data_IF_649529462793
#
_entry.id   IF_649529462793
#
_cell.length_a   1.000
_cell.length_b   1.000
_cell.length_c   1.000
_cell.angle_alpha   90.00
_cell.angle_beta   90.00
_cell.angle_gamma   90.00
#
_symmetry.space_group_name_H-M   'P 1'
#
loop_
_entity.id
_entity.type
_entity.pdbx_description
1 polymer ?
#
# COMPACT_ATOMS: atom_id res chain seq x y z
N UNK A 1 -35.92 -21.82 -8.46
CA UNK A 1 -35.18 -22.87 -7.62
C UNK A 1 -33.82 -22.20 -7.88
N UNK A 2 -33.25 -21.89 -6.41
CA UNK A 2 -31.53 -21.80 -6.09
C UNK A 2 -31.15 -23.51 -6.32
N UNK A 3 -30.08 -23.27 -7.06
CA UNK A 3 -29.72 -24.86 -6.85
C UNK A 3 -27.93 -24.26 -6.16
N UNK A 4 -27.54 -25.48 -5.30
CA UNK A 4 -26.73 -25.22 -4.31
C UNK A 4 -25.66 -24.75 -4.55
N UNK A 5 -25.33 -24.39 -6.47
CA UNK A 5 -23.81 -24.36 -6.96
C UNK A 5 -24.15 -22.88 -7.70
N UNK A 6 -25.45 -22.50 -7.81
CA UNK A 6 -25.20 -21.33 -8.90
C UNK A 6 -25.84 -19.92 -7.83
N UNK A 7 -24.77 -18.97 -7.97
CA UNK A 7 -25.22 -17.57 -6.84
C UNK A 7 -25.46 -16.40 -7.95
N UNK A 8 -26.92 -16.00 -8.29
CA UNK A 8 -27.22 -14.64 -8.59
C UNK A 8 -27.16 -13.15 -7.80
N UNK A 9 -26.26 -12.54 -9.17
CA UNK A 9 -25.88 -11.20 -8.16
C UNK A 9 -26.33 -10.09 -9.37
N UNK A 10 -27.91 -9.78 -8.93
CA UNK A 10 -28.05 -8.48 -9.58
C UNK A 10 -27.67 -6.61 -9.59
N UNK A 11 -27.30 -6.24 -10.17
CA UNK A 11 -27.12 -5.17 -9.88
C UNK A 11 -27.87 -4.23 -10.49
N UNK A 12 -27.98 -2.94 -10.20
CA UNK A 12 -28.76 -2.04 -10.72
C UNK A 12 -27.94 -1.46 -11.16
N UNK A 13 -27.02 -1.66 -11.83
CA UNK A 13 -26.57 -0.34 -12.93
C UNK A 13 -25.36 -1.93 -13.76
N UNK A 14 -24.91 -1.18 -14.56
CA UNK A 14 -23.67 -2.13 -15.95
C UNK A 14 -22.19 -1.91 -14.14
N UNK A 15 -21.96 -3.07 -14.04
CA UNK A 15 -20.20 -2.97 -13.37
C UNK A 15 -19.49 -3.62 -13.76
N UNK A 16 -18.25 -3.97 -15.36
CA UNK A 16 -17.67 -4.27 -15.69
C UNK A 16 -16.64 -4.75 -15.02
N UNK A 17 -16.16 -3.83 -13.94
CA UNK A 17 -15.12 -4.81 -13.01
C UNK A 17 -15.78 -5.53 -11.74
N UNK A 18 -16.44 -6.11 -11.57
CA UNK A 18 -17.51 -6.77 -10.74
C UNK A 18 -16.41 -7.78 -10.43
N UNK A 19 -15.95 -8.98 -11.18
CA UNK A 19 -15.27 -9.91 -11.06
C UNK A 19 -13.69 -9.13 -10.03
N UNK A 20 -13.37 -8.28 -10.32
CA UNK A 20 -12.02 -7.70 -9.35
C UNK A 20 -12.78 -7.47 -8.19
N UNK A 21 -13.67 -6.76 -7.56
CA UNK A 21 -14.42 -6.85 -6.72
C UNK A 21 -14.65 -7.92 -5.72
N UNK A 22 -14.92 -9.22 -6.14
CA UNK A 22 -15.05 -10.46 -5.99
C UNK A 22 -13.57 -11.44 -5.21
N UNK A 23 -12.90 -10.81 -5.83
CA UNK A 23 -11.31 -10.91 -5.51
C UNK A 23 -10.88 -10.20 -4.38
N UNK A 24 -11.59 -9.60 -3.62
CA UNK A 24 -11.06 -9.13 -2.67
C UNK A 24 -11.17 -9.71 -1.49
N UNK A 25 -10.45 -9.59 -0.18
CA UNK A 25 -10.72 -10.80 1.08
C UNK A 25 -11.99 -10.10 1.47
N UNK A 26 -12.29 -8.69 1.53
CA UNK A 26 -13.63 -8.90 1.81
C UNK A 26 -14.69 -9.01 1.48
N UNK A 27 -15.36 -9.96 0.40
CA UNK A 27 -15.87 -10.66 -0.49
C UNK A 27 -15.44 -12.45 -0.23
N UNK A 28 -14.37 -12.74 0.88
CA UNK A 28 -14.44 -13.85 0.95
C UNK A 28 -15.75 -14.91 1.79
N UNK A 29 -16.07 -15.84 1.12
CA UNK A 29 -16.73 -16.81 1.60
C UNK A 29 -16.27 -17.50 2.70
N UNK A 30 -17.21 -17.57 3.91
CA UNK A 30 -16.41 -17.98 5.10
C UNK A 30 -18.05 -18.82 4.94
N UNK A 31 -17.67 -20.61 6.01
CA UNK A 31 -18.81 -20.95 6.81
C UNK A 31 -19.29 -20.57 7.74
N UNK A 32 -20.65 -21.10 8.59
CA UNK A 32 -21.43 -20.25 9.44
C UNK A 32 -20.70 -20.96 11.02
N UNK A 33 -19.49 -21.58 10.85
CA UNK A 33 -18.31 -21.62 11.88
C UNK A 33 -17.08 -20.95 11.69
N UNK A 34 -16.78 -19.93 10.90
CA UNK A 34 -15.78 -19.16 10.38
C UNK A 34 -14.88 -19.42 9.77
N UNK A 35 -14.84 -20.41 9.66
CA UNK A 35 -13.82 -21.15 8.44
C UNK A 35 -13.81 -20.26 7.16
N UNK A 36 -12.64 -20.41 6.75
CA UNK A 36 -12.41 -19.76 5.29
C UNK A 36 -12.36 -20.68 4.26
N UNK A 37 -12.72 -20.45 3.06
CA UNK A 37 -12.18 -21.36 2.40
C UNK A 37 -11.52 -21.76 0.87
N UNK A 38 -9.93 -20.81 2.06
CA UNK A 38 -9.30 -20.50 1.07
C UNK A 38 -8.08 -22.05 0.92
N UNK A 39 -6.85 -22.06 0.31
CA UNK A 39 -6.13 -23.32 0.70
C UNK A 39 -5.18 -23.91 1.65
N UNK A 40 -5.11 -23.19 2.64
CA UNK A 40 -4.53 -23.32 4.01
C UNK A 40 -5.46 -23.49 4.82
N UNK A 41 -5.04 -24.08 6.08
CA UNK A 41 -6.36 -24.31 7.10
C UNK A 41 -4.68 -23.97 8.25
N UNK A 42 -5.03 -23.07 9.40
CA UNK A 42 -4.42 -23.20 10.55
C UNK A 42 -4.58 -24.19 11.51
N UNK A 43 -3.54 -24.67 11.75
CA UNK A 43 -2.84 -26.10 12.27
C UNK A 43 -2.55 -25.26 13.67
N UNK A 44 -2.08 -24.73 14.02
CA UNK A 44 -1.24 -23.84 15.40
C UNK A 44 -1.51 -22.34 14.97
N UNK A 45 -2.46 -22.07 16.21
CA UNK A 45 -2.45 -20.45 16.60
C UNK A 45 -1.26 -20.17 17.99
N UNK A 46 -1.08 -18.90 17.34
CA UNK A 46 0.33 -17.94 18.08
C UNK A 46 1.20 -17.55 16.99
N UNK A 47 2.28 -17.93 17.89
CA UNK A 47 3.24 -17.09 16.97
C UNK A 47 4.59 -18.31 16.95
N UNK A 48 4.98 -18.56 15.70
CA UNK A 48 4.49 -18.64 14.56
C UNK A 48 2.91 -19.14 14.16
N UNK A 49 2.47 -18.29 13.60
CA UNK A 49 0.71 -18.84 13.36
C UNK A 49 1.38 -19.57 11.80
N UNK A 50 0.38 -21.23 12.24
CA UNK A 50 1.08 -22.33 11.35
C UNK A 50 0.37 -22.60 10.46
N UNK A 51 0.12 -22.19 9.05
CA UNK A 51 -0.74 -23.01 7.95
C UNK A 51 -0.45 -24.24 7.27
N UNK A 52 -1.25 -25.69 7.36
CA UNK A 52 -1.24 -26.64 6.37
C UNK A 52 -1.83 -26.26 5.30
N UNK A 53 -1.39 -26.53 4.03
CA UNK A 53 -2.00 -26.32 2.69
C UNK A 53 -3.12 -27.43 2.71
N UNK A 54 -4.51 -27.53 2.35
CA UNK A 54 -5.15 -28.75 1.90
C UNK A 54 -5.14 -28.83 0.53
N UNK A 55 -5.81 -30.21 0.14
CA UNK A 55 -5.72 -30.05 -1.09
C UNK A 55 -6.94 -29.54 -1.73
N UNK A 56 -6.67 -29.33 -2.38
CA UNK A 56 -7.80 -28.51 -3.37
C UNK A 56 -9.09 -29.44 -3.75
N UNK A 57 -10.28 -29.27 -3.37
CA UNK A 57 -11.57 -30.36 -3.53
C UNK A 57 -11.78 -29.69 -4.97
N UNK A 58 -11.53 -28.70 -5.40
CA UNK A 58 -12.17 -28.67 -6.86
C UNK A 58 -10.89 -29.32 -8.20
N UNK A 59 -10.10 -29.28 -7.63
CA UNK A 59 -9.58 -30.65 -9.33
C UNK A 59 -10.29 -31.69 -9.22
N UNK A 60 -10.10 -31.94 -10.48
CA UNK A 60 -10.88 -32.77 -10.77
C UNK A 60 -10.03 -34.79 -10.50
N UNK A 61 -8.98 -34.15 -10.73
CA UNK A 61 -7.88 -35.66 -9.64
C UNK A 61 -7.56 -35.22 -8.66
N UNK A 62 -7.63 -35.81 -7.53
CA UNK A 62 -6.79 -35.77 -6.10
C UNK A 62 -5.55 -35.83 -6.25
N UNK A 63 -4.98 -34.87 -5.72
CA UNK A 63 -3.48 -34.53 -4.99
C UNK A 63 -3.71 -36.56 -4.02
N UNK A 64 -3.08 -37.65 -5.25
CA UNK A 64 -2.90 -38.81 -4.70
C UNK A 64 -2.92 -39.10 -3.49
N UNK A 65 -3.73 -38.73 -2.61
CA UNK A 65 -3.64 -38.85 -0.77
C UNK A 65 -2.52 -38.52 0.07
N UNK A 66 -1.86 -38.19 -0.85
CA UNK A 66 -0.49 -37.49 -0.05
C UNK A 66 -0.62 -36.20 0.70
N UNK A 67 -0.26 -36.76 2.21
CA UNK A 67 -0.90 -36.19 3.47
C UNK A 67 0.43 -34.91 3.03
N UNK A 68 0.05 -33.49 3.15
CA UNK A 68 1.24 -32.29 2.89
C UNK A 68 2.02 -32.70 3.94
N UNK A 69 3.48 -32.47 3.59
CA UNK A 69 4.82 -32.86 4.00
C UNK A 69 5.08 -31.37 5.12
N UNK A 70 5.95 -31.57 6.08
CA UNK A 70 6.43 -30.35 6.99
C UNK A 70 6.96 -29.25 6.25
N UNK A 71 7.30 -29.03 4.71
CA UNK A 71 8.32 -28.41 4.40
C UNK A 71 7.20 -27.09 3.81
N UNK A 72 5.84 -28.20 3.59
CA UNK A 72 4.65 -27.30 2.87
C UNK A 72 4.15 -26.78 3.92
N UNK A 73 4.42 -26.57 5.09
CA UNK A 73 3.67 -25.86 5.87
C UNK A 73 4.51 -24.40 6.20
N UNK A 74 3.15 -23.69 6.03
CA UNK A 74 3.78 -21.98 5.94
C UNK A 74 3.44 -21.01 7.79
N UNK A 75 4.79 -20.93 7.92
CA UNK A 75 5.07 -20.16 9.41
C UNK A 75 4.46 -18.93 9.15
N UNK A 76 4.00 -18.10 9.61
CA UNK A 76 3.59 -16.38 9.65
C UNK A 76 3.74 -15.87 10.42
N UNK A 77 4.91 -14.89 10.57
CA UNK A 77 5.49 -14.14 11.87
C UNK A 77 4.78 -12.54 11.76
N UNK A 78 4.43 -12.42 12.82
CA UNK A 78 3.77 -11.16 12.95
C UNK A 78 4.85 -9.92 13.86
N UNK A 79 5.90 -9.52 13.15
CA UNK A 79 6.65 -8.45 14.03
C UNK A 79 7.40 -7.40 13.69
N UNK A 80 8.12 -6.55 14.47
CA UNK A 80 8.27 -5.49 13.80
C UNK A 80 9.63 -5.65 12.72
N UNK A 81 9.69 -4.66 11.72
CA UNK A 81 10.37 -4.83 10.50
C UNK A 81 12.08 -5.30 10.77
N UNK A 82 12.64 -4.04 11.65
CA UNK A 82 14.01 -4.39 12.17
C UNK A 82 14.15 -6.07 12.11
N UNK A 83 13.13 -6.62 13.21
CA UNK A 83 13.40 -8.45 13.04
C UNK A 83 13.10 -9.32 12.22
N UNK A 84 12.17 -9.30 11.71
CA UNK A 84 11.79 -10.10 10.76
C UNK A 84 13.06 -9.58 9.50
N UNK A 85 13.38 -8.45 8.64
CA UNK A 85 15.02 -8.06 8.28
C UNK A 85 15.83 -9.05 8.77
N UNK A 86 16.10 -8.74 10.25
CA UNK A 86 17.33 -9.62 10.71
C UNK A 86 17.21 -11.42 10.79
N UNK A 87 15.92 -11.62 10.76
CA UNK A 87 15.47 -13.46 11.01
C UNK A 87 15.79 -13.60 8.98
N UNK A 88 15.52 -12.87 8.10
CA UNK A 88 15.92 -12.99 6.78
C UNK A 88 16.94 -12.88 6.24
N UNK A 89 17.82 -11.56 6.88
CA UNK A 89 19.85 -11.53 6.51
C UNK A 89 19.98 -12.95 7.50
N UNK A 90 20.06 -13.86 8.00
CA UNK A 90 20.04 -15.42 8.85
C UNK A 90 19.77 -16.40 8.06
N UNK A 91 18.62 -16.22 6.92
CA UNK A 91 18.14 -17.59 6.45
C UNK A 91 17.34 -18.12 7.26
N UNK A 92 16.64 -17.60 8.27
CA UNK A 92 15.56 -18.05 9.50
C UNK A 92 14.09 -17.44 8.98
N UNK A 93 13.96 -17.01 7.79
CA UNK A 93 12.70 -16.88 6.98
C UNK A 93 12.96 -16.40 5.42
N UNK A 94 11.91 -17.28 4.44
CA UNK A 94 12.02 -16.99 2.93
C UNK A 94 11.54 -16.14 2.77
N UNK A 95 10.48 -15.02 3.12
CA UNK A 95 9.90 -14.20 2.74
C UNK A 95 9.91 -12.66 4.03
N UNK A 96 10.03 -11.44 3.67
CA UNK A 96 9.23 -10.24 4.49
C UNK A 96 8.33 -9.83 3.56
N UNK A 97 7.26 -9.74 4.35
CA UNK A 97 5.96 -9.34 3.45
C UNK A 97 5.71 -7.91 4.41
N UNK A 98 4.98 -6.83 3.37
CA UNK A 98 4.39 -5.63 4.12
C UNK A 98 5.48 -4.73 4.92
N UNK A 99 6.55 -4.57 4.23
CA UNK A 99 7.81 -3.08 4.35
C UNK A 99 6.81 -2.19 4.13
N UNK A 100 7.42 -1.08 4.92
CA UNK A 100 6.26 0.07 4.53
C UNK A 100 8.11 1.33 4.98
N UNK A 101 7.40 2.40 3.67
CA UNK A 101 8.56 3.56 3.49
C UNK A 101 9.45 3.89 5.20
N UNK A 102 8.72 3.52 6.25
CA UNK A 102 9.22 4.13 6.93
C UNK A 102 10.60 3.51 7.84
N UNK A 103 10.27 1.86 7.38
CA UNK A 103 11.72 0.54 7.21
C UNK A 103 12.68 0.96 6.29
N UNK A 104 12.59 1.35 5.61
CA UNK A 104 13.23 1.32 4.48
C UNK A 104 14.51 1.45 4.50
N UNK A 105 15.14 2.78 5.40
CA UNK A 105 16.49 2.66 5.45
C UNK A 105 17.24 1.86 6.64
N UNK A 106 16.36 0.52 7.28
CA UNK A 106 16.91 0.13 8.07
C UNK A 106 17.88 -1.19 7.02
N UNK A 107 17.25 -1.21 5.93
CA UNK A 107 17.98 -2.47 4.88
C UNK A 107 19.36 -1.96 4.70
N UNK A 108 19.57 -0.63 4.45
CA UNK A 108 21.16 -0.43 4.74
C UNK A 108 21.79 -0.70 5.72
N UNK A 109 21.33 -0.85 7.35
CA UNK A 109 22.23 -1.58 7.90
C UNK A 109 22.31 -3.20 8.28
N UNK A 110 21.48 -3.58 7.09
CA UNK A 110 21.61 -5.34 6.91
C UNK A 110 22.52 -5.33 5.92
N UNK A 111 23.37 -6.67 5.50
CA UNK A 111 23.51 -7.07 4.67
C UNK A 111 22.64 -7.80 3.95
N UNK A 112 21.97 -7.61 3.37
CA UNK A 112 20.86 -8.53 2.35
C UNK A 112 21.54 -8.29 0.66
N UNK A 113 21.02 -8.97 -0.03
CA UNK A 113 21.85 -9.17 -1.36
C UNK A 113 20.17 -8.08 -2.26
N UNK A 114 21.14 -7.10 -2.56
CA UNK A 114 20.27 -6.03 -3.40
C UNK A 114 19.08 -6.80 -4.34
N UNK A 115 19.44 -8.15 -5.17
CA UNK A 115 18.50 -8.99 -5.96
C UNK A 115 17.59 -9.66 -5.02
N UNK A 116 17.60 -9.48 -4.04
CA UNK A 116 16.56 -10.03 -2.54
C UNK A 116 15.62 -8.68 -2.58
N UNK A 117 16.08 -7.81 -2.43
CA UNK A 117 15.34 -6.48 -2.67
C UNK A 117 14.28 -6.64 -3.74
N UNK A 118 13.07 -6.95 -3.87
CA UNK A 118 11.48 -6.58 -4.26
C UNK A 118 10.38 -5.71 -3.73
N UNK A 119 10.32 -4.74 -4.98
CA UNK A 119 9.52 -4.08 -5.15
C UNK A 119 8.56 -4.09 -5.99
N UNK A 120 7.01 -4.26 -5.67
CA UNK A 120 6.19 -4.37 -6.62
C UNK A 120 5.53 -3.12 -6.63
N UNK A 121 5.82 -2.50 -7.88
CA UNK A 121 4.49 -1.56 -7.91
C UNK A 121 2.79 -1.18 -7.75
N UNK A 122 2.63 -0.75 -6.54
CA UNK A 122 0.91 -1.20 -6.46
C UNK A 122 0.59 -0.43 -6.59
N UNK A 123 -0.49 0.01 -7.68
CA UNK A 123 -1.47 1.14 -8.15
C UNK A 123 -2.11 2.23 -6.92
N UNK A 124 -1.34 2.47 -6.54
CA UNK A 124 -0.94 3.57 -5.19
C UNK A 124 -0.32 5.09 -5.21
N UNK A 125 -0.94 5.64 -4.53
CA UNK A 125 -0.42 7.01 -3.94
C UNK A 125 0.51 6.90 -2.44
N UNK A 126 1.69 7.86 -2.52
CA UNK A 126 1.96 8.18 -1.02
C UNK A 126 2.31 9.58 -1.29
N UNK A 127 1.72 9.58 -0.01
CA UNK A 127 2.15 11.12 -0.21
C UNK A 127 1.09 11.86 1.37
N UNK A 128 0.60 13.22 1.39
CA UNK A 128 0.09 13.51 2.50
C UNK A 128 -1.26 13.58 2.32
N UNK A 129 -2.38 13.46 3.46
CA UNK A 129 -3.61 13.64 2.93
C UNK A 129 -3.96 15.16 4.04
N UNK A 130 -4.98 15.65 3.66
CA UNK A 130 -4.93 17.10 4.44
C UNK A 130 -6.21 16.52 5.39
N UNK A 131 -6.32 16.28 6.54
CA UNK A 131 -7.10 15.90 7.50
C UNK A 131 -8.25 16.88 7.66
N UNK A 132 -7.89 18.13 7.99
CA UNK A 132 -8.89 19.50 8.42
C UNK A 132 -8.88 20.59 7.00
N UNK A 133 -9.86 20.65 6.72
CA UNK A 133 -9.91 22.21 5.73
C UNK A 133 -10.96 23.21 6.22
N UNK A 134 -9.94 24.02 7.40
CA UNK A 134 -10.02 24.87 8.07
C UNK A 134 -9.15 26.14 7.77
N UNK A 135 -9.31 27.23 7.75
CA UNK A 135 -8.42 28.73 7.75
C UNK A 135 -7.86 28.46 6.51
N UNK A 136 -6.49 28.40 6.10
CA UNK A 136 -5.76 28.43 5.02
C UNK A 136 -5.92 27.20 4.11
N UNK A 137 -6.61 26.14 4.91
CA UNK A 137 -6.66 24.85 3.96
C UNK A 137 -8.09 24.79 3.35
N UNK A 138 -8.72 25.54 3.78
CA UNK A 138 -10.10 25.78 3.53
C UNK A 138 -10.30 26.33 1.68
N UNK A 139 -9.08 27.03 1.48
CA UNK A 139 -9.44 27.23 -0.15
C UNK A 139 -8.49 26.42 -0.82
N UNK A 140 -8.66 25.62 -2.11
CA UNK A 140 -8.37 24.36 -2.91
C UNK A 140 -6.99 25.22 -3.67
N UNK A 141 -7.15 26.49 -3.64
CA UNK A 141 -5.83 27.22 -4.21
C UNK A 141 -4.76 26.79 -3.09
N UNK A 142 -5.25 27.58 -2.06
CA UNK A 142 -4.13 27.29 -1.09
C UNK A 142 -3.26 25.86 -1.01
N UNK A 143 -4.52 24.88 -1.11
CA UNK A 143 -3.75 23.30 -0.91
C UNK A 143 -3.50 22.75 -2.31
N UNK A 144 -3.28 23.51 -3.35
CA UNK A 144 -2.61 23.39 -4.08
C UNK A 144 -1.30 24.29 -4.29
N UNK A 145 -1.24 25.07 -3.64
CA UNK A 145 0.37 25.68 -3.57
C UNK A 145 0.63 25.04 -2.76
N UNK A 146 0.34 24.41 -1.47
CA UNK A 146 1.11 23.64 -0.45
C UNK A 146 1.69 22.28 -1.30
N UNK A 147 0.83 22.17 -2.18
CA UNK A 147 1.11 20.57 -3.02
C UNK A 147 2.94 20.70 -3.83
N UNK A 148 2.51 22.02 -4.44
CA UNK A 148 3.70 22.65 -4.73
C UNK A 148 4.97 23.08 -4.43
N UNK A 149 4.81 23.02 -3.13
CA UNK A 149 5.95 23.45 -2.62
C UNK A 149 7.05 21.74 -2.18
N UNK A 150 6.35 20.81 -2.08
CA UNK A 150 7.17 19.59 -2.34
C UNK A 150 8.11 19.32 -3.41
N UNK A 151 9.34 19.53 -3.11
CA UNK A 151 10.45 18.97 -3.80
C UNK A 151 10.49 17.46 -3.87
N UNK A 152 9.48 16.89 -4.37
CA UNK A 152 8.86 15.09 -4.29
C UNK A 152 10.62 14.70 -5.05
N UNK A 153 11.40 15.13 -5.85
CA UNK A 153 12.39 14.01 -6.17
C UNK A 153 13.72 14.35 -5.12
N UNK A 154 13.78 15.54 -4.46
CA UNK A 154 14.41 14.86 -3.23
C UNK A 154 14.19 14.38 -2.21
N UNK A 155 12.68 14.35 -1.28
CA UNK A 155 11.99 13.21 -0.84
C UNK A 155 12.27 11.92 -1.39
N UNK A 156 12.25 11.56 -2.45
CA UNK A 156 11.97 10.11 -2.79
C UNK A 156 13.64 9.71 -3.30
N UNK A 157 15.04 10.48 -3.56
CA UNK A 157 16.09 10.74 -3.36
C UNK A 157 16.32 10.13 -1.79
N UNK A 158 15.66 10.54 -0.62
CA UNK A 158 15.60 10.71 0.60
C UNK A 158 15.20 9.08 0.81
N UNK A 159 14.12 8.73 0.83
CA UNK A 159 13.20 7.44 0.97
C UNK A 159 13.44 6.10 0.14
N UNK A 160 13.10 6.54 -0.80
CA UNK A 160 12.95 5.43 -1.85
C UNK A 160 13.14 5.58 -3.52
N UNK A 161 14.73 5.68 -3.94
CA UNK A 161 15.12 5.95 -4.90
C UNK A 161 14.52 5.22 -6.19
N UNK A 162 13.70 4.39 -6.19
CA UNK A 162 13.27 3.53 -7.41
C UNK A 162 12.40 3.79 -7.25
N UNK A 163 10.79 5.10 -6.92
CA UNK A 163 9.88 5.29 -6.63
C UNK A 163 9.74 6.52 -7.44
N UNK A 164 8.55 6.24 -8.22
CA UNK A 164 8.85 7.56 -9.35
C UNK A 164 7.52 8.66 -8.73
N UNK A 165 8.29 9.98 -8.99
CA UNK A 165 7.12 11.21 -8.39
C UNK A 165 6.09 11.10 -8.99
N UNK A 166 5.22 11.62 -8.73
CA UNK A 166 3.91 11.73 -9.15
C UNK A 166 3.22 13.34 -8.52
N UNK A 167 2.61 14.29 -9.63
CA UNK A 167 2.13 15.26 -9.17
C UNK A 167 0.59 15.19 -9.70
N UNK A 168 -0.16 13.99 -9.21
CA UNK A 168 -1.23 13.75 -9.99
C UNK A 168 -1.84 12.74 -8.87
N UNK A 169 -3.19 12.84 -8.32
CA UNK A 169 -3.88 11.61 -7.61
C UNK A 169 -3.87 10.58 -8.37
N UNK A 170 -4.49 10.14 -9.93
CA UNK A 170 -4.76 9.46 -10.93
C UNK A 170 -3.74 9.20 -11.89
N UNK A 171 -3.04 8.12 -11.42
CA UNK A 171 -1.52 8.19 -13.10
C UNK A 171 -2.05 7.72 -13.85
N UNK A 172 -3.05 7.49 -14.32
CA UNK A 172 -3.97 7.12 -15.63
C UNK A 172 -4.96 7.25 -15.65
N UNK A 173 -6.06 7.55 -16.55
CA UNK A 173 -7.59 7.75 -16.92
C UNK A 173 -8.40 6.88 -15.70
N UNK A 174 -7.79 5.16 -15.90
CA UNK A 174 -8.29 4.35 -14.83
C UNK A 174 -10.05 4.46 -15.00
N UNK A 175 -10.73 4.06 -16.12
CA UNK A 175 -12.20 4.01 -16.59
C UNK A 175 -12.69 5.50 -16.32
N UNK A 176 -12.33 6.20 -16.43
CA UNK A 176 -12.49 7.64 -16.08
C UNK A 176 -13.01 8.49 -17.82
N UNK A 177 -14.15 9.28 -17.54
CA UNK A 177 -14.47 9.81 -19.19
C UNK A 177 -13.39 11.06 -19.37
N UNK A 178 -12.64 11.50 -18.29
CA UNK A 178 -11.38 12.80 -18.18
C UNK A 178 -10.32 12.26 -18.20
N UNK A 179 -9.45 12.62 -18.23
CA UNK A 179 -7.90 12.72 -18.18
C UNK A 179 -7.39 12.88 -17.10
N UNK A 180 -6.28 12.34 -16.90
CA UNK A 180 -6.06 13.16 -15.19
C UNK A 180 -5.00 14.72 -15.34
N UNK A 181 -5.95 14.94 -14.34
CA UNK A 181 -5.90 16.52 -14.19
C UNK A 181 -4.18 16.99 -13.72
N UNK A 182 -3.74 17.74 -14.64
CA UNK A 182 -2.58 18.18 -14.48
C UNK A 182 -2.31 19.26 -13.60
N UNK A 183 -1.62 19.99 -12.52
CA UNK A 183 -1.43 20.66 -12.04
C UNK A 183 -1.10 22.09 -12.59
N UNK A 184 -1.69 23.20 -12.63
CA UNK A 184 -1.20 23.97 -13.06
C UNK A 184 0.55 24.57 -12.76
N UNK A 185 1.06 24.07 -11.96
CA UNK A 185 2.27 23.97 -11.58
C UNK A 185 3.58 23.34 -11.79
N UNK A 186 2.63 21.94 -12.41
CA UNK A 186 3.88 21.14 -13.37
C UNK A 186 4.78 21.71 -14.07
N UNK A 187 4.97 22.66 -15.03
CA UNK A 187 5.92 22.69 -15.61
C UNK A 187 6.70 24.21 -15.05
N UNK A 188 6.34 24.91 -13.92
CA UNK A 188 7.12 25.76 -13.02
C UNK A 188 7.96 25.27 -12.47
N UNK A 189 9.74 26.14 -12.03
CA UNK A 189 10.81 25.45 -11.78
C UNK A 189 10.15 25.39 -10.05
N UNK A 190 10.96 24.63 -9.35
CA UNK A 190 10.64 24.90 -7.51
C UNK A 190 10.61 26.23 -7.13
N UNK A 191 11.79 27.38 -8.00
CA UNK A 191 11.50 28.26 -6.87
C UNK A 191 10.08 29.34 -7.31
N UNK A 192 10.01 29.08 -8.62
CA UNK A 192 8.71 29.69 -9.61
C UNK A 192 7.52 29.36 -7.98
N UNK A 193 7.74 27.49 -8.13
CA UNK A 193 6.38 27.34 -7.01
C UNK A 193 6.69 27.84 -5.43
N UNK A 194 7.70 27.99 -4.79
CA UNK A 194 8.01 28.53 -4.02
C UNK A 194 7.55 29.96 -3.91
N UNK A 195 7.81 30.93 -4.75
CA UNK A 195 7.65 32.49 -5.05
C UNK A 195 6.20 32.69 -4.74
N UNK A 196 5.39 31.40 -5.72
CA UNK A 196 4.26 31.73 -5.73
C UNK A 196 2.89 31.38 -4.03
N UNK A 197 3.63 29.98 -3.66
CA UNK A 197 3.20 30.20 -2.49
C UNK A 197 3.88 30.86 -1.32
N UNK A 198 4.53 31.45 -1.15
CA UNK A 198 5.39 32.51 -0.08
C UNK A 198 4.35 34.02 -0.61
N UNK A 199 3.95 34.51 -1.80
CA UNK A 199 2.77 34.96 -2.19
C UNK A 199 1.19 35.15 -1.66
N UNK A 200 1.52 33.88 -1.27
CA UNK A 200 -0.24 33.39 -0.71
C UNK A 200 -0.06 33.67 0.58
N UNK A 201 1.12 32.98 1.51
CA UNK A 201 1.33 33.31 2.65
C UNK A 201 0.90 34.32 3.52
N UNK A 202 1.72 35.51 2.41
CA UNK A 202 1.95 37.29 2.61
C UNK A 202 0.06 37.42 2.60
N UNK A 203 -0.49 36.87 1.21
CA UNK A 203 -1.99 37.53 1.37
C UNK A 203 -2.94 37.07 2.15
N UNK A 204 -2.83 35.86 2.62
CA UNK A 204 -3.10 35.43 4.10
C UNK A 204 -3.12 36.05 5.64
N UNK A 205 -1.91 37.06 5.45
CA UNK A 205 -1.69 38.88 6.47
C UNK A 205 -1.00 37.96 8.11
N UNK A 206 -1.14 36.40 7.99
CA UNK A 206 -0.35 35.95 9.54
C UNK A 206 -0.09 34.48 9.07
N UNK A 207 0.87 33.74 9.98
CA UNK A 207 1.85 33.06 9.92
C UNK A 207 0.36 31.89 9.99
N UNK A 208 1.06 30.54 8.65
CA UNK A 208 0.64 29.33 8.99
C UNK A 208 1.46 28.51 9.52
N UNK A 209 0.85 27.99 10.42
CA UNK A 209 1.26 26.65 11.11
C UNK A 209 0.45 25.36 10.83
N UNK A 210 1.27 24.72 10.65
CA UNK A 210 0.77 23.45 9.70
C UNK A 210 1.62 22.17 11.00
N UNK A 211 0.30 21.34 11.28
CA UNK A 211 0.91 19.97 11.75
C UNK A 211 1.28 18.87 11.15
N UNK A 212 2.20 18.34 10.89
CA UNK A 212 2.01 17.16 10.03
C UNK A 212 1.94 15.97 11.19
N UNK A 213 1.43 15.18 10.78
CA UNK A 213 1.07 13.43 11.47
C UNK A 213 2.11 12.64 10.62
N UNK A 214 3.20 12.01 11.64
CA UNK A 214 4.17 10.95 10.67
C UNK A 214 3.97 9.54 11.04
N UNK A 215 4.05 8.80 10.85
CA UNK A 215 4.62 7.73 11.61
C UNK A 215 5.65 7.42 11.97
N UNK A 216 5.80 6.66 13.22
CA UNK A 216 7.09 6.63 13.92
C UNK A 216 8.44 5.15 12.90
N UNK A 217 9.16 5.83 12.58
CA UNK A 217 10.52 5.01 12.38
C UNK A 217 11.42 6.19 11.69
N UNK A 218 12.58 5.30 11.21
CA UNK A 218 14.01 5.99 10.35
C UNK A 218 13.31 6.53 9.27
N UNK A 219 12.56 6.06 8.52
CA UNK A 219 12.15 6.42 7.23
C UNK A 219 11.60 8.00 7.38
N UNK A 220 10.13 8.15 8.60
CA UNK A 220 9.97 9.46 8.76
C UNK A 220 10.64 10.29 9.08
N UNK A 221 11.77 9.90 9.99
CA UNK A 221 12.71 10.40 10.27
C UNK A 221 13.49 11.13 9.42
N UNK A 222 13.46 11.04 7.98
CA UNK A 222 14.12 11.67 6.85
C UNK A 222 13.16 12.91 6.52
N UNK A 223 12.15 12.91 6.92
CA UNK A 223 10.95 13.82 6.17
C UNK A 223 11.06 15.48 7.13
N UNK A 224 11.52 15.30 8.22
CA UNK A 224 11.90 16.40 9.27
C UNK A 224 13.45 17.11 9.97
#
# INVERSE_FOLDING_TARGET
VMTPQVIEVRLSRPRPDLLKLFAQPEMAIIDRTRHGTGPFRIIRSGVPLMLRPIADPRRAEPDDGASPSPEEDVALFAEPAARAMLRFSKGRSDAVLGGRFVDWPLLDQIRISPAAIRVDPAAGLFGFSIANRDGFLADPANRQALSALFDRQAILSAIAPNWEATDRLLPDTLDSDAPPQVPNWALLTLDARRAAARARVTAWGQPVALRIALPQGPGANLLY
#
